data_IF_636588261256
#
_entry.id   IF_636588261256
#
_cell.length_a   1.000
_cell.length_b   1.000
_cell.length_c   1.000
_cell.angle_alpha   90.00
_cell.angle_beta   90.00
_cell.angle_gamma   90.00
#
_symmetry.space_group_name_H-M   'P 1'
#
loop_
_entity.id
_entity.type
_entity.pdbx_description
1 polymer ?
#
# COMPACT_ATOMS: atom_id res chain seq x y z
N UNK A 1 31.09 0.65 14.23
CA UNK A 1 29.92 1.56 14.55
C UNK A 1 28.94 0.98 13.23
N UNK A 2 28.80 0.05 13.65
CA UNK A 2 27.81 -1.69 13.18
C UNK A 2 26.39 -1.11 12.08
N UNK A 3 26.33 -2.12 10.98
CA UNK A 3 25.61 -1.96 10.27
C UNK A 3 24.22 -2.18 10.39
N UNK A 4 24.01 -2.10 11.95
CA UNK A 4 22.04 -2.48 12.39
C UNK A 4 21.38 -0.86 12.97
N UNK A 5 20.73 -0.86 11.63
CA UNK A 5 19.77 0.68 12.23
C UNK A 5 18.70 0.22 11.75
N UNK A 6 17.43 1.18 12.93
CA UNK A 6 15.83 1.42 12.66
C UNK A 6 15.44 2.27 11.85
N UNK A 7 16.59 3.03 11.24
CA UNK A 7 15.81 3.87 10.02
C UNK A 7 14.87 3.40 9.03
N UNK A 8 15.48 2.25 8.82
CA UNK A 8 14.01 1.67 7.41
C UNK A 8 12.59 1.86 7.84
N UNK A 9 12.84 1.11 9.71
CA UNK A 9 11.21 0.89 10.14
C UNK A 9 11.12 2.18 10.47
N UNK A 10 11.48 2.71 10.99
CA UNK A 10 10.96 4.47 11.32
C UNK A 10 10.53 5.06 10.29
N UNK A 11 11.14 5.57 9.01
CA UNK A 11 10.74 5.91 8.31
C UNK A 11 9.51 5.56 7.49
N UNK A 12 9.11 3.89 7.36
CA UNK A 12 8.33 3.43 6.83
C UNK A 12 7.02 3.99 7.71
N UNK A 13 7.31 3.80 8.87
CA UNK A 13 5.72 4.08 10.07
C UNK A 13 5.54 5.81 10.05
N UNK A 14 6.75 6.59 9.80
CA UNK A 14 6.91 8.18 9.70
C UNK A 14 5.77 8.37 8.81
N UNK A 15 5.91 7.75 7.40
CA UNK A 15 5.22 7.83 6.11
C UNK A 15 3.72 7.34 6.03
N UNK A 16 3.56 6.41 6.85
CA UNK A 16 2.48 5.63 7.31
C UNK A 16 1.31 6.74 8.12
N UNK A 17 1.75 7.26 8.78
CA UNK A 17 1.69 8.25 10.28
C UNK A 17 1.32 9.39 9.21
N UNK A 18 1.58 9.96 8.65
CA UNK A 18 1.72 11.32 7.87
C UNK A 18 0.29 11.06 6.70
N UNK A 19 0.47 9.65 5.97
CA UNK A 19 -0.76 9.40 4.74
C UNK A 19 -1.86 9.15 5.99
N UNK A 20 -1.79 8.59 6.75
CA UNK A 20 -3.06 8.77 7.56
C UNK A 20 -3.78 10.33 8.26
N UNK A 21 -2.73 10.72 8.47
CA UNK A 21 -3.42 12.09 9.15
C UNK A 21 -3.92 13.01 7.74
N UNK A 22 -3.43 12.94 6.51
CA UNK A 22 -3.35 13.48 5.16
C UNK A 22 -4.37 13.32 4.40
N UNK A 23 -4.21 12.32 3.88
CA UNK A 23 -4.75 11.28 2.57
C UNK A 23 -6.00 10.40 3.38
N UNK A 24 -5.66 9.76 4.44
CA UNK A 24 -6.92 8.87 5.03
C UNK A 24 -7.55 9.01 6.39
N UNK A 25 -7.76 10.43 6.48
CA UNK A 25 -8.71 10.93 7.25
C UNK A 25 -9.88 10.11 7.97
N UNK A 26 -10.59 9.73 6.96
CA UNK A 26 -11.77 8.79 7.70
C UNK A 26 -11.70 7.22 7.17
N UNK A 27 -10.24 6.88 7.70
CA UNK A 27 -10.10 5.46 7.79
C UNK A 27 -10.82 4.71 9.01
N UNK A 28 -11.34 4.20 8.49
CA UNK A 28 -12.53 2.82 9.28
C UNK A 28 -11.29 1.70 9.59
N UNK A 29 -11.29 1.28 10.84
CA UNK A 29 -10.59 0.11 11.52
C UNK A 29 -10.70 -1.06 10.08
N UNK A 30 -12.01 -1.62 9.81
CA UNK A 30 -12.24 -2.53 8.81
C UNK A 30 -11.86 -2.53 7.45
N UNK A 31 -10.99 -1.27 7.40
CA UNK A 31 -10.17 -0.90 6.11
C UNK A 31 -8.75 -0.73 5.80
N UNK A 32 -8.20 -0.86 7.47
CA UNK A 32 -6.69 -0.48 8.28
C UNK A 32 -5.95 -1.49 7.35
N UNK A 33 -6.27 -2.63 7.30
CA UNK A 33 -5.10 -3.64 6.32
C UNK A 33 -5.52 -3.26 4.65
N UNK A 34 -6.29 -2.37 4.52
CA UNK A 34 -5.84 -2.18 3.03
C UNK A 34 -4.93 -1.06 2.95
N UNK A 35 -4.96 -0.60 3.62
CA UNK A 35 -3.72 1.04 3.55
C UNK A 35 -2.65 0.43 3.84
N UNK A 36 -2.64 -0.43 4.92
CA UNK A 36 -1.41 -1.31 5.26
C UNK A 36 -0.36 -1.71 4.02
N UNK A 37 -1.84 -2.19 3.38
CA UNK A 37 -1.30 -3.47 2.03
C UNK A 37 -0.59 -2.45 1.05
N UNK A 38 -1.58 -1.23 0.94
CA UNK A 38 -0.83 -0.02 -0.16
C UNK A 38 0.22 0.89 -0.02
N UNK A 39 0.63 1.05 1.66
CA UNK A 39 1.86 1.68 1.83
C UNK A 39 2.77 0.43 1.67
N UNK A 40 2.91 -1.22 2.25
CA UNK A 40 3.66 -1.43 1.93
C UNK A 40 3.92 -2.06 0.54
N UNK A 41 2.95 -1.64 -0.27
CA UNK A 41 3.45 -2.17 -1.84
C UNK A 41 4.24 -1.15 -2.31
N UNK A 42 3.75 0.48 -2.30
CA UNK A 42 4.40 1.74 -2.74
C UNK A 42 5.82 1.27 -1.68
N UNK A 43 6.21 1.31 -0.32
CA UNK A 43 7.50 1.34 -0.14
C UNK A 43 8.54 0.86 -0.99
N UNK A 44 8.25 -1.10 -0.89
CA UNK A 44 9.01 -1.63 -1.41
C UNK A 44 9.13 -1.86 -3.23
N UNK A 45 8.15 -1.33 -3.92
CA UNK A 45 8.37 -0.85 -4.99
C UNK A 45 8.83 0.53 -5.78
N UNK A 46 9.50 0.84 -5.02
CA UNK A 46 9.90 2.69 -4.99
C UNK A 46 11.73 1.95 -5.92
N UNK A 47 11.75 3.20 -6.53
CA UNK A 47 12.78 3.24 -7.72
C UNK A 47 14.26 3.64 -6.81
N UNK A 48 14.06 3.87 -5.62
CA UNK A 48 15.55 3.84 -4.32
C UNK A 48 15.47 2.04 -4.39
N UNK A 49 14.97 1.50 -4.66
CA UNK A 49 15.24 0.18 -4.54
C UNK A 49 15.30 -0.58 -6.11
N UNK A 50 15.30 0.19 -6.97
CA UNK A 50 15.85 -0.17 -8.29
C UNK A 50 14.75 -0.88 -8.92
N UNK A 51 13.16 -0.42 -8.55
CA UNK A 51 12.04 -0.65 -9.21
C UNK A 51 11.81 0.70 -10.11
N UNK A 52 11.66 0.42 -11.32
CA UNK A 52 11.26 1.13 -12.22
C UNK A 52 9.55 1.81 -12.15
N UNK A 53 8.99 2.33 -12.74
CA UNK A 53 7.80 3.21 -12.76
C UNK A 53 6.73 1.86 -13.13
N UNK A 54 7.56 1.31 -14.92
CA UNK A 54 7.04 0.63 -15.80
C UNK A 54 7.19 -1.43 -14.71
N UNK A 55 8.39 -1.21 -13.93
CA UNK A 55 7.85 -2.32 -13.15
C UNK A 55 7.07 -2.48 -12.11
N UNK A 56 6.99 -1.75 -11.64
CA UNK A 56 5.65 -1.10 -10.19
C UNK A 56 4.31 -1.31 -11.25
N UNK A 57 4.04 -1.10 -12.04
CA UNK A 57 2.71 -0.83 -13.08
C UNK A 57 2.88 -2.36 -13.03
N UNK A 58 3.81 -3.00 -13.69
CA UNK A 58 3.44 -4.00 -14.06
C UNK A 58 3.50 -5.10 -12.86
N UNK A 59 3.94 -5.07 -11.75
CA UNK A 59 3.36 -5.79 -10.50
C UNK A 59 2.42 -5.91 -9.97
N UNK A 60 1.67 -4.72 -9.77
CA UNK A 60 -0.13 -4.05 -10.00
C UNK A 60 -0.68 -4.74 -10.59
N UNK A 61 -0.78 -4.40 -11.85
CA UNK A 61 -1.12 -5.47 -13.03
C UNK A 61 -1.75 -6.95 -12.69
N UNK A 62 -0.56 -7.35 -12.24
CA UNK A 62 -0.48 -8.91 -12.06
C UNK A 62 -0.91 -8.91 -10.60
N UNK A 63 -1.08 -8.11 -9.85
CA UNK A 63 -1.85 -8.63 -8.43
C UNK A 63 -3.76 -7.88 -8.75
N UNK A 64 -3.83 -7.30 -9.56
CA UNK A 64 -5.32 -7.27 -10.21
C UNK A 64 -5.71 -8.33 -10.77
N UNK A 65 -5.39 -8.97 -11.62
CA UNK A 65 -5.75 -10.12 -12.31
C UNK A 65 -6.91 -10.75 -11.67
N UNK A 66 -8.04 -11.13 -12.24
CA UNK A 66 -9.16 -12.14 -11.32
C UNK A 66 -9.93 -11.53 -10.48
N UNK A 67 -9.49 -9.72 -10.19
CA UNK A 67 -9.71 -9.15 -9.29
C UNK A 67 -11.23 -8.01 -9.90
N UNK A 68 -11.91 -8.56 -10.25
CA UNK A 68 -12.90 -7.93 -11.21
C UNK A 68 -14.51 -7.64 -9.99
N UNK A 69 -14.40 -5.74 -10.03
CA UNK A 69 -15.22 -5.33 -9.28
C UNK A 69 -16.80 -4.98 -10.44
N UNK A 70 -17.70 -5.72 -10.21
CA UNK A 70 -19.31 -5.05 -11.25
C UNK A 70 -19.92 -4.13 -10.18
N UNK A 71 -20.46 -3.33 -10.47
CA UNK A 71 -21.13 -2.27 -10.17
C UNK A 71 -22.10 -2.77 -9.27
N UNK A 72 -22.78 -3.99 -9.65
CA UNK A 72 -23.72 -4.39 -9.25
C UNK A 72 -22.95 -5.10 -7.75
N UNK A 73 -22.10 -5.27 -7.54
CA UNK A 73 -20.97 -5.96 -6.17
C UNK A 73 -20.21 -4.63 -5.75
N UNK A 74 -20.62 -3.48 -5.97
CA UNK A 74 -20.18 -2.74 -5.27
C UNK A 74 -20.71 -1.96 -4.23
N UNK A 75 -21.89 -2.60 -3.90
CA UNK A 75 -22.91 -2.09 -2.63
C UNK A 75 -22.87 -3.65 -1.72
N UNK A 76 -21.55 -4.21 -1.53
CA UNK A 76 -21.13 -4.95 -0.22
C UNK A 76 -21.74 -6.16 -0.19
N UNK A 77 -23.35 -6.44 -0.83
CA UNK A 77 -24.09 -7.76 -0.51
C UNK A 77 -23.03 -9.14 -0.85
N UNK A 78 -22.86 -9.40 0.81
CA UNK A 78 -21.96 -10.63 0.10
C UNK A 78 -23.10 -11.60 0.48
N UNK A 79 -23.09 -12.55 -0.84
CA UNK A 79 -23.93 -13.67 -0.93
C UNK A 79 -22.66 -14.77 -0.07
#
# INVERSE_FOLDING_TARGET
RGDVTTNRAEGYFSLFKKGMRGIYQHCNERHLHRYLAEFDFRYNNREALGVTDSERTNRALKGAKGKRIMYRDSFGTAV
#
